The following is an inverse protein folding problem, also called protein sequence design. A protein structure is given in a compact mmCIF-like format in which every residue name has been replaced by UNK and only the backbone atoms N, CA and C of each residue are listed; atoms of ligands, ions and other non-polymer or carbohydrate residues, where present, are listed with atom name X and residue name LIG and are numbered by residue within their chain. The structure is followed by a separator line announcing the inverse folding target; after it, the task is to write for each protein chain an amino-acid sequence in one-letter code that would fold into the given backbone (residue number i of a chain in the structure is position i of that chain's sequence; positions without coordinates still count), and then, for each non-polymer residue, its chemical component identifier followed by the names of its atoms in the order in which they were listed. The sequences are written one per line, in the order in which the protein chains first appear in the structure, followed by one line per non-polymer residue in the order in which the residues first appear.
data_IF_522099041810
#
_entry.id   IF_522099041810
#
_cell.length_a   1.000
_cell.length_b   1.000
_cell.length_c   1.000
_cell.angle_alpha   90.00
_cell.angle_beta   90.00
_cell.angle_gamma   90.00
#
_symmetry.space_group_name_H-M   'P 1'
#
loop_
_entity.id
_entity.type
_entity.pdbx_description
1 polymer ?
#
# COMPACT_ATOMS: atom_id res chain seq x y z
N UNK A 1 -16.61 -11.18 4.25
CA UNK A 1 -15.77 -10.24 5.03
C UNK A 1 -14.39 -10.09 5.72
N UNK A 2 -13.51 -9.94 4.73
CA UNK A 2 -12.22 -10.20 5.50
C UNK A 2 -10.86 -9.62 4.84
N UNK A 3 -11.20 -9.74 3.32
CA UNK A 3 -10.41 -9.79 2.29
C UNK A 3 -9.21 -8.17 2.67
N UNK A 4 -9.50 -7.31 2.19
CA UNK A 4 -9.10 -6.00 2.38
C UNK A 4 -8.12 -5.76 3.43
N UNK A 5 -8.47 -6.33 5.39
CA UNK A 5 -7.86 -5.86 5.91
C UNK A 5 -6.81 -6.89 5.95
N UNK A 6 -6.67 -8.65 5.43
CA UNK A 6 -5.68 -9.77 5.45
C UNK A 6 -4.58 -8.61 4.70
N UNK A 7 -5.26 -8.29 3.23
CA UNK A 7 -3.86 -7.84 2.71
C UNK A 7 -2.96 -6.70 2.99
N UNK A 8 -3.75 -5.73 3.76
CA UNK A 8 -3.42 -4.72 4.62
C UNK A 8 -2.44 -5.42 5.48
N UNK A 9 -2.91 -6.10 6.18
CA UNK A 9 -1.75 -7.27 7.44
C UNK A 9 -0.09 -7.24 6.88
N UNK A 10 -0.76 -8.26 5.27
CA UNK A 10 0.45 -8.56 5.33
C UNK A 10 1.32 -8.04 4.48
N UNK A 11 0.93 -6.71 3.61
CA UNK A 11 1.97 -5.71 3.32
C UNK A 11 2.85 -5.22 4.34
N UNK A 12 1.82 -4.73 5.87
CA UNK A 12 2.24 -4.45 6.46
C UNK A 12 3.79 -5.14 7.14
N UNK A 13 3.18 -6.94 7.53
CA UNK A 13 3.81 -8.05 7.99
C UNK A 13 5.42 -7.85 6.96
N UNK A 14 5.38 -7.51 5.74
CA UNK A 14 6.24 -7.90 4.63
C UNK A 14 7.82 -6.66 4.44
N UNK A 15 7.01 -5.11 5.23
CA UNK A 15 7.55 -3.94 5.31
C UNK A 15 8.33 -4.16 6.27
N UNK A 16 7.44 -4.98 7.66
CA UNK A 16 8.57 -4.70 8.94
C UNK A 16 9.83 -5.91 8.89
N UNK A 17 9.50 -6.68 8.32
CA UNK A 17 10.26 -8.03 8.45
C UNK A 17 11.25 -7.47 6.94
N UNK A 18 11.58 -6.26 6.77
CA UNK A 18 12.82 -6.07 5.57
C UNK A 18 13.15 -4.59 5.97
N UNK A 19 12.30 -3.77 6.87
CA UNK A 19 13.32 -2.46 7.39
C UNK A 19 12.87 -2.31 8.78
N UNK A 20 14.20 -3.20 9.81
CA UNK A 20 14.24 -3.12 10.82
C UNK A 20 14.35 -1.89 11.73
N UNK A 21 14.30 -0.60 10.93
CA UNK A 21 14.36 0.80 11.95
C UNK A 21 13.46 1.46 11.86
N UNK A 22 12.27 1.14 10.55
CA UNK A 22 11.12 2.02 10.95
C UNK A 22 9.60 1.56 11.91
N UNK A 23 9.51 2.35 12.86
CA UNK A 23 8.70 1.64 13.97
C UNK A 23 7.51 1.99 13.51
N UNK A 24 6.86 2.46 12.31
CA UNK A 24 5.94 2.88 12.12
C UNK A 24 5.20 2.69 10.39
N UNK A 25 4.22 1.49 10.24
CA UNK A 25 4.09 1.95 8.87
C UNK A 25 2.33 2.43 8.35
N UNK A 26 1.73 2.89 7.73
CA UNK A 26 0.69 3.44 7.34
C UNK A 26 0.50 3.13 6.15
N UNK A 27 -0.79 2.01 5.69
CA UNK A 27 -1.14 2.17 3.87
C UNK A 27 -2.09 2.99 3.99
N UNK A 28 -1.98 3.84 2.50
CA UNK A 28 -3.06 5.10 1.97
C UNK A 28 -3.37 4.47 1.27
N UNK A 29 -4.73 5.32 0.70
CA UNK A 29 -5.07 4.90 -0.93
C UNK A 29 -5.37 6.13 -1.34
N UNK A 30 -4.69 6.68 -2.22
CA UNK A 30 -5.06 8.25 -3.57
C UNK A 30 -5.84 7.68 -4.54
N UNK A 31 -6.71 8.61 -4.63
CA UNK A 31 -7.79 8.32 -5.80
C UNK A 31 -7.64 9.66 -6.75
N UNK A 32 -6.83 9.54 -7.91
CA UNK A 32 -6.98 10.46 -8.88
C UNK A 32 -7.73 10.02 -9.68
N UNK A 33 -8.88 11.35 -10.72
CA UNK A 33 -9.83 11.45 -11.42
C UNK A 33 -9.63 12.11 -12.28
N UNK A 34 -9.70 11.87 -13.66
CA UNK A 34 -9.84 12.79 -14.95
C UNK A 34 -10.39 12.93 -16.09
N UNK A 35 -11.73 13.21 -15.33
CA UNK A 35 -12.86 12.90 -16.43
C UNK A 35 -13.33 11.31 -15.97
N UNK A 36 -13.05 10.82 -17.07
CA UNK A 36 -13.77 9.22 -16.85
C UNK A 36 -12.56 8.34 -16.43
N UNK A 37 -11.75 8.91 -16.14
CA UNK A 37 -10.57 8.17 -15.74
C UNK A 37 -10.05 8.12 -14.29
N UNK A 38 -10.27 7.22 -13.94
CA UNK A 38 -10.09 7.21 -12.16
C UNK A 38 -9.21 6.01 -11.91
N UNK A 39 -7.79 6.23 -11.06
CA UNK A 39 -6.31 5.59 -10.86
C UNK A 39 -6.52 6.19 -9.21
N UNK A 40 -6.51 4.26 -8.60
CA UNK A 40 -6.15 3.97 -7.02
C UNK A 40 -4.65 4.06 -7.04
N UNK A 41 -3.84 4.45 -6.14
CA UNK A 41 -3.01 4.43 -6.18
C UNK A 41 -2.37 4.38 -4.23
N UNK A 42 -1.87 2.61 -3.74
CA UNK A 42 -1.82 2.60 -2.67
C UNK A 42 -0.60 2.74 -2.29
N UNK A 43 -0.28 3.11 -1.25
CA UNK A 43 1.46 3.70 -0.90
C UNK A 43 1.55 3.30 0.83
N UNK A 44 2.60 2.22 0.80
CA UNK A 44 3.29 2.55 1.99
C UNK A 44 4.37 3.16 2.53
N UNK A 45 3.86 4.19 3.55
CA UNK A 45 4.02 5.25 4.26
C UNK A 45 4.81 4.98 5.53
N UNK A 46 6.29 5.13 5.80
CA UNK A 46 7.04 5.07 6.87
C UNK A 46 6.83 6.27 7.80
N UNK A 47 6.68 6.08 9.05
CA UNK A 47 6.69 6.96 10.04
C UNK A 47 8.10 7.93 10.30
N UNK A 48 8.77 8.86 11.25
CA UNK A 48 7.44 10.21 11.24
C UNK A 48 8.04 11.18 10.30
N UNK A 49 9.30 10.54 9.68
CA UNK A 49 9.46 11.61 8.09
C UNK A 49 8.38 11.44 6.83
N UNK A 50 7.03 10.63 6.95
CA UNK A 50 6.42 9.91 6.09
C UNK A 50 7.37 9.49 4.85
N UNK A 51 8.28 8.92 4.86
CA UNK A 51 8.63 8.39 3.61
C UNK A 51 7.86 7.45 2.76
N UNK A 52 7.53 6.90 1.49
CA UNK A 52 6.97 6.39 0.30
C UNK A 52 8.07 5.39 0.53
N UNK A 53 7.75 4.01 1.01
CA UNK A 53 8.65 2.71 1.00
C UNK A 53 8.21 2.14 0.09
N UNK A 54 7.02 1.74 -0.28
CA UNK A 54 6.58 1.31 -2.01
C UNK A 54 5.19 2.06 -2.34
N UNK A 55 5.04 1.86 -3.20
CA UNK A 55 3.34 1.92 -3.97
C UNK A 55 3.22 1.28 -5.06
N UNK A 56 1.90 1.19 -5.70
CA UNK A 56 1.19 0.86 -6.28
C UNK A 56 -0.08 1.43 -7.11
N UNK A 57 0.05 0.91 -7.80
CA UNK A 57 -1.17 1.51 -8.82
C UNK A 57 -2.36 0.56 -9.50
N UNK A 58 -3.53 0.47 -9.78
CA UNK A 58 -5.01 -0.11 -9.79
C UNK A 58 -5.91 0.70 -10.39
N UNK A 59 -6.68 0.00 -11.44
CA UNK A 59 -8.13 0.62 -11.65
C UNK A 59 -9.39 0.46 -10.90
N UNK A 60 -8.84 0.03 -9.41
CA UNK A 60 -9.75 -0.08 -8.14
C UNK A 60 -8.80 -0.14 -6.97
N UNK A 61 -9.48 0.21 -5.90
CA UNK A 61 -8.39 0.46 -4.54
C UNK A 61 -7.94 -1.32 -4.28
N UNK A 62 -8.81 -2.06 -4.53
CA UNK A 62 -8.59 -3.33 -4.29
C UNK A 62 -7.51 -4.20 -5.11
N UNK A 63 -6.91 -4.00 -6.43
CA UNK A 63 -6.14 -4.10 -7.62
C UNK A 63 -5.25 -3.31 -6.93
N UNK A 64 -5.37 -1.45 -6.64
CA UNK A 64 -4.33 -1.33 -6.49
C UNK A 64 -3.28 -1.90 -4.86
N UNK A 65 -4.28 -2.54 -3.86
CA UNK A 65 -3.50 -3.04 -2.77
C UNK A 65 -3.40 -4.70 -3.35
N UNK A 66 -3.75 -5.23 -3.91
CA UNK A 66 -3.30 -6.80 -4.49
C UNK A 66 -1.63 -6.35 -5.11
N UNK A 67 -1.76 -5.47 -6.56
CA UNK A 67 0.13 -4.89 -6.85
C UNK A 67 1.00 -4.22 -5.38
N UNK A 68 0.18 -3.87 -4.56
CA UNK A 68 1.20 -3.05 -3.74
C UNK A 68 1.44 -4.47 -2.61
N UNK A 69 0.57 -5.69 -2.63
CA UNK A 69 1.12 -6.89 -2.10
C UNK A 69 2.15 -7.65 -3.18
N UNK A 70 1.91 -7.85 -4.09
CA UNK A 70 3.11 -8.05 -4.89
C UNK A 70 4.65 -7.63 -4.53
N UNK A 71 4.39 -6.16 -5.28
CA UNK A 71 5.69 -5.19 -5.11
C UNK A 71 6.59 -5.53 -3.50
N UNK A 72 5.45 -5.58 -2.18
CA UNK A 72 5.78 -6.09 -1.20
C UNK A 72 6.55 -7.42 -0.73
N UNK A 73 5.84 -7.93 -1.26
CA UNK A 73 6.08 -9.72 -1.16
C UNK A 73 7.79 -10.42 -1.26
N UNK A 74 8.15 -10.99 -0.84
CA UNK A 74 9.43 -11.49 -1.12
C UNK A 74 9.95 -12.71 -1.98
#
# INVERSE_FOLDING_TARGET
MSSTTDVRAMIMLNCQLSFIDLEEFCITVSIMKRGEFEVHTAYVVAGPHRVTVARASGSTANEALSNLLVITSF
#
